data_IF_853619643681
#
_entry.id   IF_853619643681
#
_cell.length_a   1.000
_cell.length_b   1.000
_cell.length_c   1.000
_cell.angle_alpha   90.00
_cell.angle_beta   90.00
_cell.angle_gamma   90.00
#
_symmetry.space_group_name_H-M   'P 1'
#
loop_
_entity.id
_entity.type
_entity.pdbx_description
1 polymer ?
#
# COMPACT_ATOMS: atom_id res chain seq x y z
N UNK A 1 -0.96 5.95 -5.64
CA UNK A 1 0.74 5.96 -5.96
C UNK A 1 0.83 5.47 -4.10
N UNK A 2 2.17 4.88 -4.51
CA UNK A 2 3.05 4.18 -3.11
C UNK A 2 4.26 4.91 -3.32
N UNK A 3 5.22 6.06 -2.76
CA UNK A 3 6.00 6.03 -2.47
C UNK A 3 7.03 5.33 -1.33
N UNK A 4 7.81 4.66 -1.26
CA UNK A 4 8.69 4.14 0.04
C UNK A 4 10.26 4.51 -0.02
N UNK A 5 10.25 5.23 1.55
CA UNK A 5 11.93 5.38 2.13
C UNK A 5 12.51 4.28 2.38
N UNK A 6 13.12 3.78 2.09
CA UNK A 6 14.09 2.77 2.30
C UNK A 6 15.29 2.67 3.36
N UNK A 7 15.88 2.04 3.76
CA UNK A 7 16.80 1.73 4.83
C UNK A 7 18.33 2.67 5.05
N UNK A 8 18.37 3.25 3.73
CA UNK A 8 19.15 3.89 3.18
C UNK A 8 18.34 5.78 3.21
N UNK A 9 17.27 6.00 3.75
CA UNK A 9 16.69 7.45 3.83
C UNK A 9 16.64 7.69 2.12
N UNK A 10 16.05 6.74 1.19
CA UNK A 10 16.11 7.70 -0.04
C UNK A 10 14.39 7.06 -0.19
N UNK A 11 13.67 8.44 -0.84
CA UNK A 11 12.57 8.08 -1.48
C UNK A 11 12.64 7.42 -2.83
N UNK A 12 12.05 6.42 -3.31
CA UNK A 12 11.44 5.63 -3.94
C UNK A 12 9.97 5.75 -4.73
N UNK A 13 9.69 6.27 -5.95
CA UNK A 13 8.03 5.74 -6.57
C UNK A 13 8.33 4.62 -6.51
N UNK A 14 7.72 3.68 -6.11
CA UNK A 14 7.46 2.13 -6.19
C UNK A 14 6.39 1.76 -6.75
N UNK A 15 5.40 2.32 -6.94
CA UNK A 15 4.33 1.83 -7.81
C UNK A 15 3.26 3.21 -8.10
N UNK A 16 2.33 3.23 -9.47
CA UNK A 16 1.72 3.98 -9.51
C UNK A 16 0.45 3.36 -10.02
N UNK A 17 -0.50 3.90 -9.83
CA UNK A 17 -1.92 3.22 -10.78
C UNK A 17 -2.75 4.09 -10.80
N UNK A 18 -3.72 4.21 -11.72
CA UNK A 18 -5.11 5.06 -12.09
C UNK A 18 -6.27 3.89 -11.91
N UNK A 19 -7.11 4.29 -10.81
CA UNK A 19 -8.08 3.43 -10.35
C UNK A 19 -9.14 4.60 -11.00
N UNK A 20 -10.55 3.60 -11.24
CA UNK A 20 -11.12 4.29 -11.64
C UNK A 20 -12.21 5.24 -10.41
N UNK A 21 -12.28 3.95 -9.12
CA UNK A 21 -12.94 4.04 -8.30
C UNK A 21 -11.97 4.10 -7.09
N UNK A 22 -12.37 4.10 -5.65
CA UNK A 22 -11.88 3.83 -4.22
C UNK A 22 -12.56 3.01 -3.37
N UNK A 23 -12.30 1.87 -4.40
CA UNK A 23 -13.05 0.58 -3.78
C UNK A 23 -12.07 -0.60 -3.16
N UNK A 24 -12.68 -1.17 -1.65
CA UNK A 24 -12.40 -2.31 -1.36
C UNK A 24 -11.35 -3.12 -2.65
N UNK A 25 -11.93 -3.59 -3.42
CA UNK A 25 -11.55 -4.84 -4.55
C UNK A 25 -10.52 -3.79 -5.53
N UNK A 26 -10.96 -2.48 -5.65
CA UNK A 26 -9.77 -1.68 -6.43
C UNK A 26 -8.50 -1.48 -5.73
N UNK A 27 -8.74 -1.22 -4.68
CA UNK A 27 -7.16 -1.36 -3.65
C UNK A 27 -6.88 -2.39 -3.47
N UNK A 28 -7.26 -3.76 -3.20
CA UNK A 28 -7.24 -5.09 -3.07
C UNK A 28 -6.19 -5.82 -4.23
N UNK A 29 -6.68 -5.43 -5.56
CA UNK A 29 -5.95 -5.68 -6.76
C UNK A 29 -4.62 -4.87 -6.97
N UNK A 30 -4.18 -3.20 -6.60
CA UNK A 30 -3.49 -2.69 -6.58
C UNK A 30 -2.48 -3.02 -5.29
N UNK A 31 -2.40 -3.10 -4.45
CA UNK A 31 -1.99 -3.93 -3.58
C UNK A 31 -1.10 -5.40 -3.57
N UNK A 32 -2.51 -6.30 -4.03
CA UNK A 32 -1.48 -7.57 -4.57
C UNK A 32 -0.58 -7.20 -5.84
N UNK A 33 -0.78 -6.27 -6.82
CA UNK A 33 0.08 -6.24 -7.80
C UNK A 33 1.42 -5.75 -6.91
N UNK A 34 1.79 -4.64 -6.01
CA UNK A 34 2.61 -3.91 -5.53
C UNK A 34 3.33 -5.25 -4.74
N UNK A 35 2.41 -6.55 -4.03
CA UNK A 35 3.25 -7.11 -3.68
C UNK A 35 3.46 -8.50 -4.15
N UNK A 36 2.95 -9.03 -5.22
CA UNK A 36 4.12 -9.63 -6.12
C UNK A 36 4.77 -8.90 -6.43
N UNK A 37 5.17 -8.07 -7.22
CA UNK A 37 6.12 -7.26 -7.64
C UNK A 37 7.33 -7.21 -6.49
N UNK A 38 7.29 -7.22 -5.28
CA UNK A 38 8.27 -6.80 -4.02
C UNK A 38 8.59 -8.18 -3.19
N UNK A 39 8.09 -9.13 -4.08
CA UNK A 39 8.20 -10.51 -3.55
C UNK A 39 7.43 -10.25 -2.06
N UNK A 40 6.13 -9.77 -1.76
CA UNK A 40 5.59 -9.69 -0.68
C UNK A 40 6.19 -9.56 0.73
N UNK A 41 7.39 -8.47 0.24
CA UNK A 41 8.29 -7.97 1.32
C UNK A 41 7.18 -6.75 1.84
N UNK A 42 6.90 -6.74 3.04
CA UNK A 42 5.82 -5.69 3.61
C UNK A 42 6.64 -4.34 4.55
N UNK A 43 6.16 -3.14 4.14
CA UNK A 43 6.84 -1.95 4.68
C UNK A 43 6.55 -2.37 6.28
N UNK A 44 7.44 -1.74 7.19
CA UNK A 44 7.30 -1.68 8.58
C UNK A 44 6.07 -0.60 8.95
N UNK A 45 5.95 0.47 7.90
CA UNK A 45 5.00 1.58 8.46
C UNK A 45 4.26 1.66 7.06
N UNK A 46 2.60 2.10 7.16
CA UNK A 46 2.44 3.00 5.58
C UNK A 46 1.30 3.95 5.97
N UNK A 47 1.74 4.88 5.66
CA UNK A 47 0.80 6.49 6.01
C UNK A 47 0.00 6.35 4.58
N UNK A 48 -1.27 6.71 4.78
CA UNK A 48 -2.19 6.92 3.84
C UNK A 48 -3.12 8.12 4.71
N UNK A 49 -4.08 8.53 3.61
CA UNK A 49 -5.49 9.39 3.90
C UNK A 49 -6.32 8.47 4.69
N UNK A 50 -7.33 8.65 4.78
CA UNK A 50 -8.79 8.07 5.80
C UNK A 50 -9.18 7.69 5.27
N UNK A 51 -9.33 6.90 4.44
CA UNK A 51 -10.25 6.26 3.05
C UNK A 51 -10.21 4.89 3.93
N UNK A 52 -11.80 5.06 4.02
CA UNK A 52 -12.21 3.75 4.99
C UNK A 52 -12.06 2.81 4.08
N UNK A 53 -12.08 2.16 2.73
CA UNK A 53 -11.79 1.03 1.49
C UNK A 53 -10.24 0.93 1.82
N UNK A 54 -9.37 1.47 1.91
CA UNK A 54 -7.86 1.43 1.91
C UNK A 54 -7.71 1.13 3.33
N UNK A 55 -7.90 1.67 4.57
CA UNK A 55 -7.82 1.13 5.97
C UNK A 55 -8.38 -0.40 6.07
N UNK A 56 -9.61 -0.55 5.07
CA UNK A 56 -9.56 -2.89 5.43
C UNK A 56 -9.28 -2.92 4.82
N UNK A 57 -8.56 -2.87 3.70
CA UNK A 57 -7.63 -2.96 2.57
C UNK A 57 -6.32 -3.79 3.11
N UNK A 58 -5.87 -2.75 3.25
CA UNK A 58 -4.26 -2.83 3.96
C UNK A 58 -4.51 -3.72 5.63
N UNK A 59 -5.70 -3.46 6.90
CA UNK A 59 -5.55 -4.46 7.62
C UNK A 59 -5.80 -5.87 7.30
N UNK A 60 -6.06 -5.96 5.84
CA UNK A 60 -7.13 -7.44 5.40
C UNK A 60 -5.41 -7.67 4.69
N UNK A 61 -4.36 -7.07 3.56
CA UNK A 61 -3.29 -7.67 3.00
C UNK A 61 -1.95 -7.69 3.67
N UNK A 62 -1.93 -6.64 4.60
CA UNK A 62 -0.83 -6.20 5.26
C UNK A 62 -0.82 -6.52 6.91
N UNK A 63 -1.22 -7.60 7.59
CA UNK A 63 -1.64 -6.64 8.81
C UNK A 63 -0.17 -7.43 9.80
N UNK A 64 0.96 -6.98 9.47
CA UNK A 64 2.03 -6.81 10.32
C UNK A 64 2.61 -5.35 10.34
N UNK A 65 1.98 -4.58 9.01
CA UNK A 65 2.52 -3.23 8.90
C UNK A 65 1.46 -2.41 10.02
N UNK A 66 2.39 -1.59 10.24
CA UNK A 66 1.87 -0.12 11.55
C UNK A 66 0.91 0.71 10.03
N UNK A 67 -0.20 0.80 10.46
CA UNK A 67 -1.20 1.78 9.38
C UNK A 67 -1.35 2.86 10.12
N UNK A 68 -0.91 3.74 9.62
CA UNK A 68 -1.17 5.31 10.17
C UNK A 68 -2.21 5.86 9.32
N UNK A 69 -2.98 6.34 9.43
CA UNK A 69 -4.14 7.37 8.19
C UNK A 69 -5.21 8.11 8.92
#
# INVERSE_FOLDING_TARGET
MLIVVDNNTKSHLVAQCLLEDETVESYEWFLDCVLHATNHILPTCLFSDSDPALIKTVASKMPNTHHFF
#
